data_IF_517252964511
#
_entry.id   IF_517252964511
#
_cell.length_a   1.000
_cell.length_b   1.000
_cell.length_c   1.000
_cell.angle_alpha   90.00
_cell.angle_beta   90.00
_cell.angle_gamma   90.00
#
_symmetry.space_group_name_H-M   'P 1'
#
loop_
_entity.id
_entity.type
_entity.pdbx_description
1 polymer ?
#
# COMPACT_ATOMS: atom_id res chain seq x y z
N UNK A 1 3.41 16.84 -13.90
CA UNK A 1 2.27 16.48 -13.06
C UNK A 1 2.25 16.47 -11.96
N UNK A 2 1.38 16.34 -10.89
CA UNK A 2 1.65 15.90 -9.52
C UNK A 2 0.91 14.55 -9.21
N UNK A 3 0.87 14.26 -8.19
CA UNK A 3 0.40 13.02 -7.32
C UNK A 3 -1.03 13.51 -7.07
N UNK A 4 -1.58 14.69 -6.96
CA UNK A 4 -2.72 14.76 -6.65
C UNK A 4 -3.91 14.22 -7.88
N UNK A 5 -2.76 14.84 -8.92
CA UNK A 5 -3.84 15.48 -10.55
C UNK A 5 -3.67 13.84 -11.34
N UNK A 6 -3.00 12.49 -10.59
CA UNK A 6 -3.18 11.03 -10.89
C UNK A 6 -3.93 10.87 -10.19
N UNK A 7 -4.18 10.87 -8.51
CA UNK A 7 -5.26 10.78 -7.75
C UNK A 7 -6.81 10.49 -8.63
N UNK A 8 -7.02 12.53 -9.38
CA UNK A 8 -8.34 12.68 -10.43
C UNK A 8 -7.90 11.97 -10.93
N UNK A 9 -7.05 11.68 -12.16
CA UNK A 9 -7.22 11.03 -13.38
C UNK A 9 -7.65 9.55 -13.20
N UNK A 10 -7.45 9.09 -11.94
CA UNK A 10 -8.63 7.84 -11.39
C UNK A 10 -9.35 7.54 -10.33
N UNK A 11 -10.06 8.93 -10.24
CA UNK A 11 -11.05 8.83 -9.16
C UNK A 11 -11.89 7.85 -9.20
N UNK A 12 -12.56 7.35 -9.98
CA UNK A 12 -13.37 6.20 -9.27
C UNK A 12 -12.75 4.76 -9.05
N UNK A 13 -12.07 4.24 -9.22
CA UNK A 13 -10.71 3.37 -9.24
C UNK A 13 -10.48 3.73 -7.39
N UNK A 14 -9.99 4.91 -7.18
CA UNK A 14 -9.62 5.43 -6.23
C UNK A 14 -10.72 5.62 -5.26
N UNK A 15 -12.00 6.15 -5.26
CA UNK A 15 -12.79 5.56 -4.68
C UNK A 15 -12.97 4.32 -3.77
N UNK A 16 -13.09 3.65 -5.04
CA UNK A 16 -13.26 2.33 -4.80
C UNK A 16 -12.21 1.45 -3.64
N UNK A 17 -11.37 1.96 -3.60
CA UNK A 17 -10.12 1.67 -2.86
C UNK A 17 -10.51 1.66 -1.81
N UNK A 18 -10.33 3.62 -1.29
CA UNK A 18 -10.09 3.86 0.00
C UNK A 18 -11.72 3.95 0.57
N UNK A 19 -12.80 3.79 -0.30
CA UNK A 19 -14.18 3.34 0.39
C UNK A 19 -14.46 2.39 0.75
N UNK A 20 -13.57 1.14 0.04
CA UNK A 20 -14.01 -0.18 0.25
C UNK A 20 -14.86 -0.75 1.18
N UNK A 21 -15.96 -1.87 1.49
CA UNK A 21 -16.46 -2.11 2.65
C UNK A 21 -15.58 -2.77 3.61
N UNK A 22 -14.44 -3.51 3.61
CA UNK A 22 -13.26 -4.01 3.87
C UNK A 22 -13.09 -2.87 5.50
N UNK A 23 -12.57 -1.63 4.55
CA UNK A 23 -12.14 -0.22 5.22
C UNK A 23 -13.60 -0.14 6.11
N UNK A 24 -14.62 -0.11 5.47
CA UNK A 24 -15.54 0.11 6.75
C UNK A 24 -15.75 -0.50 7.22
N UNK A 25 -15.95 -1.53 7.16
CA UNK A 25 -15.72 -2.93 8.63
C UNK A 25 -14.58 -3.04 9.03
N UNK A 26 -13.56 -2.72 8.89
CA UNK A 26 -12.89 -2.64 10.12
C UNK A 26 -13.07 -1.33 10.81
N UNK A 27 -13.16 -0.12 10.69
CA UNK A 27 -13.52 1.22 11.30
C UNK A 27 -14.54 0.28 12.60
N UNK A 28 -15.78 0.43 11.71
CA UNK A 28 -17.03 -0.77 12.50
C UNK A 28 -16.68 -1.81 13.57
N UNK A 29 -15.04 -2.44 13.39
CA UNK A 29 -15.07 -3.01 14.12
C UNK A 29 -15.70 -4.79 14.42
N UNK A 30 -16.48 -4.57 12.77
CA UNK A 30 -17.52 -6.00 12.34
C UNK A 30 -17.25 -6.51 11.39
N UNK A 31 -15.82 -6.34 10.37
CA UNK A 31 -14.71 -7.17 10.02
C UNK A 31 -14.97 -8.29 10.35
N UNK A 32 -14.60 -9.83 9.72
CA UNK A 32 -15.00 -11.13 10.03
C UNK A 32 -13.25 -11.79 10.60
N UNK A 33 -13.16 -12.16 11.56
CA UNK A 33 -11.62 -11.93 11.75
C UNK A 33 -11.11 -13.19 11.19
N UNK A 34 -11.38 -14.16 10.50
CA UNK A 34 -11.18 -15.01 9.27
C UNK A 34 -10.67 -14.07 8.40
N UNK A 35 -11.50 -13.31 7.86
CA UNK A 35 -11.30 -12.32 6.65
C UNK A 35 -9.88 -11.42 6.77
N UNK A 36 -9.95 -11.21 8.25
CA UNK A 36 -9.05 -10.05 8.61
C UNK A 36 -7.16 -10.94 8.71
N UNK A 37 -7.47 -12.13 9.56
CA UNK A 37 -6.11 -13.37 9.66
C UNK A 37 -5.79 -13.45 8.12
N UNK A 38 -7.09 -13.77 7.21
CA UNK A 38 -6.71 -14.05 5.62
C UNK A 38 -5.74 -12.88 4.88
N UNK A 39 -6.50 -11.47 4.82
CA UNK A 39 -5.66 -10.28 4.36
C UNK A 39 -4.10 -10.00 5.31
N UNK A 40 -4.10 -10.47 6.57
CA UNK A 40 -2.75 -9.71 7.59
C UNK A 40 -1.53 -10.97 6.68
N UNK A 41 -2.07 -12.45 6.57
CA UNK A 41 -0.97 -13.51 6.07
C UNK A 41 -0.23 -12.87 4.91
N UNK A 42 -1.44 -12.68 3.66
CA UNK A 42 -1.63 -12.08 2.49
C UNK A 42 -0.87 -11.04 2.39
N UNK A 43 -0.68 -9.93 3.42
CA UNK A 43 -0.42 -8.49 3.60
C UNK A 43 1.35 -9.00 3.93
N UNK A 44 1.39 -9.37 4.72
CA UNK A 44 3.08 -10.16 4.92
C UNK A 44 3.60 -10.41 3.92
N UNK A 45 3.17 -11.19 3.34
CA UNK A 45 4.00 -11.40 1.79
C UNK A 45 3.87 -10.52 0.80
N UNK A 46 2.78 -9.72 0.62
CA UNK A 46 2.84 -8.40 -0.12
C UNK A 46 4.05 -7.32 0.27
N UNK A 47 4.12 -7.69 1.82
CA UNK A 47 5.60 -6.33 2.50
C UNK A 47 6.71 -6.82 1.72
N UNK A 48 6.97 -8.54 1.66
CA UNK A 48 7.77 -8.85 1.36
C UNK A 48 8.30 -8.68 0.01
N UNK A 49 7.73 -8.72 -0.92
CA UNK A 49 7.83 -8.51 -2.03
C UNK A 49 7.70 -6.59 -2.21
N UNK A 50 7.11 -5.69 -1.45
CA UNK A 50 6.69 -4.65 -1.74
C UNK A 50 7.79 -4.01 -1.02
N UNK A 51 8.55 -4.70 -0.15
CA UNK A 51 10.29 -4.34 -0.09
C UNK A 51 11.45 -4.49 -1.17
N UNK A 52 11.50 -5.63 -1.70
CA UNK A 52 12.00 -5.62 -2.53
C UNK A 52 11.90 -4.64 -3.66
N UNK A 53 10.47 -4.40 -4.03
CA UNK A 53 10.09 -3.29 -4.67
C UNK A 53 10.92 -1.79 -4.30
N UNK A 54 10.96 -1.53 -3.72
CA UNK A 54 11.60 -0.48 -2.85
C UNK A 54 13.50 -0.68 -3.00
N UNK A 55 13.91 -1.71 -2.70
CA UNK A 55 15.16 -2.63 -3.17
C UNK A 55 15.45 -1.93 -4.55
N UNK A 56 14.85 -2.44 -5.45
CA UNK A 56 14.60 -2.18 -6.85
C UNK A 56 14.49 -0.37 -7.06
N UNK A 57 14.09 0.18 -6.71
CA UNK A 57 14.39 1.85 -6.81
C UNK A 57 15.51 2.30 -6.71
N UNK A 58 15.91 1.91 -5.41
CA UNK A 58 17.48 2.25 -5.15
C UNK A 58 18.51 1.66 -6.38
N UNK A 59 18.06 0.24 -7.10
CA UNK A 59 19.03 -0.21 -7.89
C UNK A 59 18.76 0.93 -8.93
N UNK A 60 17.23 1.45 -9.73
CA UNK A 60 16.87 2.54 -10.25
C UNK A 60 17.32 3.43 -10.63
N UNK A 61 17.75 3.89 -9.25
CA UNK A 61 18.07 5.46 -9.19
C UNK A 61 19.41 6.07 -9.76
N UNK A 62 19.65 6.75 -10.39
CA UNK A 62 20.60 7.51 -11.19
C UNK A 62 21.55 8.69 -10.16
N UNK A 63 21.19 8.84 -8.95
CA UNK A 63 21.63 9.71 -7.92
C UNK A 63 22.23 8.94 -7.13
N UNK A 64 22.58 9.28 -6.16
CA UNK A 64 22.72 9.06 -4.57
C UNK A 64 21.28 9.88 -3.80
N UNK A 65 21.42 10.96 -4.12
CA UNK A 65 19.83 11.37 -3.64
C UNK A 65 19.12 10.37 -3.46
N UNK A 66 18.69 9.96 -4.86
CA UNK A 66 17.38 8.85 -5.21
C UNK A 66 17.64 8.12 -4.46
N UNK A 67 18.66 7.50 -4.38
CA UNK A 67 18.71 6.22 -3.38
C UNK A 67 18.23 6.45 -2.34
N UNK A 68 18.77 8.01 -1.35
CA UNK A 68 18.38 8.50 0.14
C UNK A 68 16.78 8.45 0.09
N UNK A 69 16.28 8.70 -0.83
CA UNK A 69 14.66 9.16 -0.67
C UNK A 69 14.14 7.35 -0.94
N UNK A 70 14.52 6.61 -1.23
CA UNK A 70 13.75 4.78 -1.03
C UNK A 70 14.27 4.56 0.22
N UNK A 71 15.51 5.00 0.56
CA UNK A 71 15.87 4.24 1.82
C UNK A 71 15.09 4.23 3.19
N UNK A 72 14.48 5.01 3.58
CA UNK A 72 13.65 5.57 5.15
C UNK A 72 12.52 4.56 4.89
N UNK A 73 11.42 3.99 3.64
CA UNK A 73 10.31 3.44 3.15
C UNK A 73 11.24 2.06 3.31
N UNK A 74 12.42 1.35 2.51
CA UNK A 74 13.08 0.15 3.28
C UNK A 74 13.43 -0.16 4.10
N UNK A 75 13.75 0.58 5.06
CA UNK A 75 13.77 0.46 6.49
C UNK A 75 12.52 0.40 7.55
N UNK A 76 11.71 1.15 7.28
CA UNK A 76 10.49 1.19 8.16
C UNK A 76 9.59 -0.42 7.82
N UNK A 77 9.49 -0.34 6.23
CA UNK A 77 9.43 -1.59 5.98
C UNK A 77 10.16 -3.12 6.77
N UNK A 78 11.17 -3.14 6.89
CA UNK A 78 11.55 -4.46 7.35
C UNK A 78 12.07 -3.93 8.86
N UNK A 79 11.65 -3.22 9.04
CA UNK A 79 12.14 -2.91 10.84
C UNK A 79 10.89 -2.60 11.66
N UNK A 80 9.89 -1.97 11.11
CA UNK A 80 8.50 -1.85 11.65
C UNK A 80 7.31 -2.58 10.86
N UNK A 81 6.94 -2.50 9.89
CA UNK A 81 5.52 -2.66 9.27
C UNK A 81 5.32 -3.97 9.31
N UNK A 82 6.47 -4.82 9.00
CA UNK A 82 6.63 -6.38 9.02
C UNK A 82 6.74 -7.24 10.22
N UNK A 83 7.40 -6.28 11.22
CA UNK A 83 7.53 -6.66 12.99
C UNK A 83 5.67 -6.65 13.42
N UNK A 84 5.33 -5.27 12.98
CA UNK A 84 4.04 -5.15 13.46
C UNK A 84 2.42 -6.36 12.85
N UNK A 85 3.19 -6.93 11.72
CA UNK A 85 2.27 -7.97 11.42
C UNK A 85 2.49 -9.11 11.90
N UNK A 86 3.92 -9.37 12.10
CA UNK A 86 4.01 -10.51 13.41
C UNK A 86 3.32 -10.55 14.70
N UNK A 87 3.71 -9.70 15.31
CA UNK A 87 3.67 -9.45 16.78
C UNK A 87 1.79 -9.51 16.31
N UNK A 88 1.18 -8.76 15.41
CA UNK A 88 -0.31 -9.29 15.74
C UNK A 88 -0.84 -11.10 15.06
N UNK A 89 -0.28 -11.54 14.49
CA UNK A 89 -0.47 -12.65 14.17
C UNK A 89 0.54 -13.68 15.53
N UNK A 90 0.80 -13.55 16.12
CA UNK A 90 1.57 -14.11 16.87
C UNK A 90 0.37 -13.94 18.26
N UNK A 91 -0.45 -12.76 18.37
CA UNK A 91 -1.36 -12.76 19.28
C UNK A 91 -2.69 -14.18 19.37
N UNK A 92 -2.83 -14.44 18.08
CA UNK A 92 -3.47 -15.26 17.80
C UNK A 92 -2.68 -16.84 17.72
N UNK A 93 -1.78 -17.15 17.87
CA UNK A 93 -1.10 -18.26 17.81
C UNK A 93 -0.04 -18.76 16.59
N UNK A 94 0.03 -17.85 15.79
CA UNK A 94 0.55 -17.96 14.33
C UNK A 94 2.08 -17.40 14.49
N UNK A 95 2.73 -17.94 13.84
CA UNK A 95 4.09 -17.90 13.98
C UNK A 95 4.90 -17.02 12.50
N UNK A 96 5.88 -16.05 11.92
CA UNK A 96 6.22 -15.82 11.40
C UNK A 96 6.80 -16.73 10.57
N UNK A 97 7.41 -18.17 10.90
CA UNK A 97 7.72 -19.20 10.30
C UNK A 97 6.30 -19.65 9.45
N UNK A 98 5.50 -19.83 10.28
CA UNK A 98 4.01 -19.96 9.07
C UNK A 98 3.67 -19.30 8.33
N UNK A 99 3.59 -17.56 8.63
CA UNK A 99 3.22 -17.23 7.69
C UNK A 99 4.23 -16.82 6.54
N UNK A 100 5.46 -17.09 6.47
CA UNK A 100 6.55 -17.51 5.79
C UNK A 100 6.41 -18.22 4.57
N UNK A 101 5.56 -19.66 5.24
CA UNK A 101 5.72 -20.63 4.18
C UNK A 101 3.85 -20.68 3.60
N UNK A 102 3.22 -19.28 4.16
CA UNK A 102 1.82 -19.48 3.10
C UNK A 102 2.07 -19.19 1.69
N UNK A 103 1.18 -19.57 1.00
CA UNK A 103 1.20 -19.42 -0.33
C UNK A 103 0.71 -17.87 -0.65
N UNK A 104 1.42 -17.43 -1.68
CA UNK A 104 0.85 -16.17 -1.94
C UNK A 104 -0.22 -16.30 -2.85
N UNK A 105 -1.63 -15.63 -2.47
CA UNK A 105 -3.13 -15.88 -2.98
C UNK A 105 -3.00 -14.89 -4.69
N UNK A 106 -4.03 -15.04 -5.41
CA UNK A 106 -3.81 -14.51 -6.90
C UNK A 106 -3.70 -12.78 -6.70
N UNK A 107 -4.49 -12.33 -5.95
CA UNK A 107 -4.54 -11.02 -6.30
C UNK A 107 -2.95 -10.34 -5.36
N UNK A 108 -2.60 -11.17 -4.36
CA UNK A 108 -1.28 -10.94 -3.67
C UNK A 108 0.16 -11.42 -5.28
N UNK A 109 -0.05 -12.02 -5.35
CA UNK A 109 1.15 -11.95 -7.00
C UNK A 109 0.95 -11.60 -7.84
N UNK A 110 -0.50 -11.00 -8.15
CA UNK A 110 -0.65 -10.13 -9.46
C UNK A 110 0.03 -8.70 -9.55
N UNK A 111 -0.78 -8.54 -8.12
CA UNK A 111 0.08 -6.55 -7.32
C UNK A 111 1.47 -6.99 -7.36
N UNK A 112 1.70 -7.39 -6.39
CA UNK A 112 3.38 -7.74 -6.04
C UNK A 112 4.01 -7.41 -7.66
N UNK A 113 3.70 -8.84 -8.53
CA UNK A 113 4.61 -8.68 -9.97
C UNK A 113 4.21 -7.64 -10.45
N UNK A 114 3.17 -6.91 -11.01
CA UNK A 114 3.19 -6.01 -11.55
C UNK A 114 3.22 -4.54 -10.88
N UNK A 115 3.85 -4.59 -9.94
CA UNK A 115 4.79 -3.52 -9.32
C UNK A 115 6.04 -3.87 -9.32
N UNK A 116 6.63 -4.53 -9.61
CA UNK A 116 8.31 -5.26 -9.98
C UNK A 116 8.20 -5.01 -11.64
N UNK A 117 7.05 -5.97 -12.16
CA UNK A 117 7.56 -5.89 -13.54
C UNK A 117 7.63 -4.23 -14.13
N UNK A 118 6.63 -3.76 -13.51
CA UNK A 118 6.24 -2.22 -14.05
C UNK A 118 7.80 -1.70 -13.68
N UNK A 119 8.73 -1.93 -12.86
CA UNK A 119 9.64 -1.11 -12.60
C UNK A 119 10.86 -1.59 -12.83
N UNK A 120 11.26 -2.94 -13.01
CA UNK A 120 11.98 -3.65 -14.09
C UNK A 120 12.00 -3.26 -16.01
N UNK A 121 10.83 -3.10 -16.22
CA UNK A 121 10.92 -2.44 -17.38
C UNK A 121 10.85 -1.36 -17.85
N UNK A 122 10.37 -0.54 -17.31
CA UNK A 122 10.61 1.02 -16.75
C UNK A 122 11.75 1.39 -16.30
N UNK A 123 11.73 3.02 -15.89
CA UNK A 123 12.01 3.72 -14.84
C UNK A 123 12.09 3.10 -13.44
N UNK A 124 12.88 4.30 -12.69
CA UNK A 124 12.62 4.83 -11.38
C UNK A 124 10.90 5.30 -11.22
N UNK A 125 10.62 6.36 -12.41
CA UNK A 125 9.67 6.92 -12.32
C UNK A 125 8.07 6.18 -12.66
N UNK A 126 8.22 4.96 -13.43
CA UNK A 126 7.30 4.12 -13.41
C UNK A 126 6.99 3.19 -12.25
N UNK A 127 7.86 2.60 -11.63
CA UNK A 127 8.44 2.04 -10.16
C UNK A 127 7.50 3.29 -9.18
N UNK A 128 7.52 3.99 -8.97
CA UNK A 128 7.23 5.12 -7.94
C UNK A 128 5.61 5.32 -8.26
N UNK A 129 5.24 5.35 -9.59
CA UNK A 129 3.76 5.39 -9.90
C UNK A 129 3.09 3.80 -9.43
N UNK A 130 3.63 2.96 -9.61
CA UNK A 130 3.00 1.86 -9.11
C UNK A 130 3.05 1.47 -7.64
N UNK A 131 4.45 2.10 -6.88
CA UNK A 131 4.40 2.02 -5.55
C UNK A 131 3.46 2.87 -5.12
N UNK A 132 3.20 3.88 -5.26
CA UNK A 132 2.24 5.22 -4.58
C UNK A 132 0.97 4.87 -4.18
N UNK A 133 0.38 4.06 -5.48
CA UNK A 133 -1.26 3.66 -4.20
C UNK A 133 -1.24 2.75 -3.40
N UNK A 134 -0.77 1.99 -3.17
CA UNK A 134 -0.28 1.38 -1.73
C UNK A 134 0.35 2.82 -0.53
N UNK A 135 1.20 3.30 -0.45
CA UNK A 135 1.79 4.05 0.79
C UNK A 135 0.81 5.01 0.96
N UNK A 136 0.39 5.48 -0.37
CA UNK A 136 -0.82 6.96 -0.15
C UNK A 136 -1.94 6.54 -0.06
N UNK A 137 -2.98 5.62 0.00
CA UNK A 137 -4.00 5.01 -0.23
C UNK A 137 -3.81 4.79 1.43
N UNK A 138 -3.02 3.49 1.84
CA UNK A 138 -2.77 3.16 3.19
C UNK A 138 -3.42 4.78 4.19
N UNK A 139 -2.47 5.72 3.78
CA UNK A 139 -2.73 7.18 4.91
C UNK A 139 -3.66 7.56 4.39
N UNK A 140 -4.37 8.07 3.28
CA UNK A 140 -5.85 8.39 2.88
C UNK A 140 -6.77 7.51 4.04
N UNK A 141 -6.71 6.30 3.80
CA UNK A 141 -7.76 5.61 4.33
C UNK A 141 -7.29 5.64 6.10
N UNK A 142 -5.84 5.95 6.80
CA UNK A 142 -5.91 6.02 8.12
C UNK A 142 -6.50 7.04 8.74
N UNK A 143 -6.16 8.16 7.77
CA UNK A 143 -6.72 9.88 7.74
C UNK A 143 -7.96 9.71 8.00
N UNK A 144 -8.22 9.49 7.02
CA UNK A 144 -10.16 9.04 6.71
C UNK A 144 -10.64 8.94 8.16
N UNK A 145 -10.26 7.66 8.16
CA UNK A 145 -11.05 6.57 9.35
C UNK A 145 -10.96 7.46 10.56
N UNK A 146 -9.78 8.03 11.15
CA UNK A 146 -9.41 8.45 12.22
C UNK A 146 -10.19 9.84 12.67
N UNK A 147 -10.74 10.80 11.34
CA UNK A 147 -11.81 11.61 11.24
C UNK A 147 -13.16 11.60 11.51
N UNK A 148 -13.51 10.51 10.90
CA UNK A 148 -14.24 9.41 10.88
C UNK A 148 -15.24 9.30 12.56
N UNK A 149 -16.43 10.19 12.70
CA UNK A 149 -16.50 10.31 14.19
C UNK A 149 -17.57 8.54 14.52
N UNK A 150 -17.98 8.15 13.75
CA UNK A 150 -18.53 6.49 13.60
C UNK A 150 -17.26 5.52 13.76
N UNK A 151 -16.26 6.00 13.64
CA UNK A 151 -14.77 5.09 13.75
C UNK A 151 -14.71 4.66 15.41
N UNK A 152 -15.13 3.16 15.03
CA UNK A 152 -15.39 2.41 16.82
C UNK A 152 -13.59 2.34 17.24
N UNK A 153 -13.01 2.94 18.32
CA UNK A 153 -11.88 2.62 18.83
C UNK A 153 -11.87 1.78 20.16
N UNK A 154 -13.10 1.56 21.04
CA UNK A 154 -13.36 1.39 22.33
C UNK A 154 -13.68 -0.26 21.75
N UNK A 155 -12.88 -1.73 22.08
CA UNK A 155 -13.65 -2.72 22.15
C UNK A 155 -13.35 -3.08 20.68
N UNK A 156 -12.82 -1.99 19.27
CA UNK A 156 -12.68 -2.95 18.61
C UNK A 156 -11.07 -3.29 18.17
N UNK A 157 -11.40 -4.96 17.68
CA UNK A 157 -10.38 -5.80 17.55
C UNK A 157 -9.55 -5.16 16.87
N UNK A 158 -9.15 -4.29 15.61
CA UNK A 158 -8.64 -3.89 14.71
C UNK A 158 -8.08 -2.63 14.93
N UNK A 159 -8.10 -2.16 16.20
CA UNK A 159 -7.42 -0.86 16.56
C UNK A 159 -6.04 -0.49 16.18
N UNK A 160 -5.50 -1.44 16.47
CA UNK A 160 -3.64 -1.13 16.42
C UNK A 160 -3.73 -0.96 14.85
N UNK A 161 -4.08 -1.70 13.78
CA UNK A 161 -4.58 -1.09 12.37
C UNK A 161 -4.92 0.03 12.06
N UNK A 162 -5.62 0.87 12.62
CA UNK A 162 -6.52 1.80 12.71
C UNK A 162 -5.51 2.72 13.38
N UNK A 163 -4.53 2.90 14.41
CA UNK A 163 -3.71 3.57 14.84
C UNK A 163 -2.94 3.90 14.43
N UNK A 164 -2.26 3.04 13.77
CA UNK A 164 -1.06 2.76 12.68
C UNK A 164 -0.77 3.36 11.73
N UNK A 165 -2.12 2.74 10.69
CA UNK A 165 -1.92 4.12 9.38
C UNK A 165 -2.49 5.35 9.29
N UNK A 166 -3.43 5.34 10.61
CA UNK A 166 -3.56 7.14 10.99
C UNK A 166 -2.67 7.73 11.90
N UNK A 167 -1.54 7.27 12.01
CA UNK A 167 -0.29 7.42 13.11
C UNK A 167 0.97 8.34 12.53
N UNK A 168 1.17 9.42 13.24
CA UNK A 168 1.94 10.21 12.39
C UNK A 168 3.15 9.68 12.11
N UNK A 169 3.70 9.27 12.79
CA UNK A 169 4.71 8.33 11.82
C UNK A 169 4.68 8.18 10.04
N UNK A 170 3.39 6.72 10.16
CA UNK A 170 3.18 6.69 8.93
C UNK A 170 2.61 8.15 7.96
N UNK A 171 1.94 8.60 8.60
CA UNK A 171 1.49 10.04 7.68
C UNK A 171 2.80 10.92 7.57
N UNK A 172 3.54 10.87 8.01
CA UNK A 172 5.21 11.66 7.77
C UNK A 172 5.77 11.12 6.58
N UNK A 173 5.78 9.77 6.47
CA UNK A 173 6.21 8.74 5.30
C UNK A 173 5.44 8.96 3.68
N UNK A 174 4.04 9.02 4.52
CA UNK A 174 3.05 9.66 2.90
C UNK A 174 3.43 10.54 2.34
N UNK A 175 3.51 11.89 3.01
CA UNK A 175 4.01 12.96 2.87
C UNK A 175 5.45 12.82 2.02
N UNK A 176 6.22 12.46 2.59
CA UNK A 176 7.44 12.09 1.84
C UNK A 176 7.47 11.51 0.58
N UNK A 177 6.77 10.81 0.48
CA UNK A 177 6.13 9.88 -0.48
C UNK A 177 5.92 10.66 -2.11
N UNK A 178 4.19 11.26 -1.45
CA UNK A 178 3.92 12.14 -2.12
C UNK A 178 5.26 13.45 -2.90
N UNK A 179 5.76 13.92 -1.59
CA UNK A 179 6.81 15.24 -2.35
C UNK A 179 7.87 14.53 -3.17
N UNK A 180 8.42 13.02 -2.88
CA UNK A 180 9.54 12.35 -4.19
C UNK A 180 8.49 11.90 -5.50
N UNK A 181 7.14 11.35 -5.31
CA UNK A 181 6.67 11.20 -6.58
C UNK A 181 6.38 12.44 -7.13
N UNK A 182 5.75 13.92 -6.60
CA UNK A 182 5.75 14.96 -7.36
C UNK A 182 7.04 15.29 -7.95
N UNK A 183 8.42 15.46 -7.02
CA UNK A 183 9.69 16.08 -7.83
C UNK A 183 9.87 15.12 -9.05
N UNK A 184 9.77 13.61 -9.14
CA UNK A 184 9.72 12.53 -10.20
C UNK A 184 9.23 13.24 -11.19
N UNK A 185 7.85 13.44 -11.13
CA UNK A 185 6.81 13.88 -12.14
C UNK A 185 6.16 14.88 -12.64
N UNK A 186 7.70 16.27 -11.77
CA UNK A 186 7.59 17.59 -12.22
C UNK A 186 7.02 17.81 -13.83
N UNK A 187 7.95 17.58 -14.34
CA UNK A 187 8.48 17.84 -15.89
C UNK A 187 7.54 17.42 -16.53
N UNK A 188 6.71 16.46 -16.39
CA UNK A 188 5.89 15.37 -17.39
C UNK A 188 4.46 16.02 -17.44
N UNK A 189 4.04 16.16 -18.87
CA UNK A 189 2.81 17.26 -18.54
C UNK A 189 1.92 15.82 -18.84
N UNK A 190 0.62 16.43 -17.89
CA UNK A 190 0.06 14.94 -17.80
C UNK A 190 -0.83 14.69 -18.77
N UNK A 191 -1.29 15.60 -20.16
CA UNK A 191 -1.43 14.94 -21.42
C UNK A 191 -0.41 13.99 -22.48
N UNK A 192 0.64 14.64 -22.14
CA UNK A 192 1.48 14.14 -23.03
C UNK A 192 1.69 12.61 -22.85
N UNK A 193 1.89 12.15 -24.10
CA UNK A 193 1.97 10.17 -24.09
C UNK A 193 2.62 9.51 -22.81
N UNK A 194 4.19 10.29 -22.31
CA UNK A 194 4.32 9.87 -20.83
C UNK A 194 3.31 10.07 -20.17
N UNK A 195 2.71 10.96 -20.04
CA UNK A 195 1.69 11.45 -18.46
C UNK A 195 0.55 9.94 -18.76
N UNK A 196 -0.20 9.76 -19.82
CA UNK A 196 -0.86 9.06 -19.70
C UNK A 196 -0.19 7.60 -19.24
N UNK A 197 0.74 6.79 -19.55
CA UNK A 197 1.38 5.90 -19.69
C UNK A 197 1.14 6.14 -17.93
N UNK A 198 1.89 7.22 -16.83
CA UNK A 198 1.99 6.79 -15.70
C UNK A 198 1.11 7.44 -15.21
N UNK A 199 -0.49 7.51 -15.29
CA UNK A 199 -1.64 7.57 -14.80
C UNK A 199 -2.17 6.08 -15.10
N UNK A 200 -1.92 4.97 -16.67
CA UNK A 200 -2.68 4.10 -16.56
C UNK A 200 -1.77 2.85 -15.40
N UNK A 201 -0.27 2.85 -15.47
CA UNK A 201 0.25 2.42 -14.17
C UNK A 201 -0.31 2.95 -12.70
N UNK A 202 -0.61 3.78 -12.11
CA UNK A 202 -0.97 4.40 -11.44
C UNK A 202 -2.89 3.70 -11.09
N UNK A 203 -3.09 3.94 -12.10
CA UNK A 203 -4.59 3.45 -12.59
C UNK A 203 -4.76 2.46 -12.02
N UNK A 204 -4.02 1.01 -12.80
CA UNK A 204 -3.73 -0.01 -12.54
C UNK A 204 -3.55 -0.68 -10.90
N UNK A 205 -2.31 -0.12 -10.59
CA UNK A 205 -2.12 -0.31 -8.78
C UNK A 205 -3.25 0.00 -8.07
N UNK A 206 -3.83 1.25 -8.16
CA UNK A 206 -4.61 1.52 -7.39
C UNK A 206 -6.34 0.21 -7.94
N UNK A 207 -6.28 -0.37 -8.97
CA UNK A 207 -7.50 -1.62 -9.07
C UNK A 207 -6.79 -2.63 -8.41
N UNK A 208 -5.63 -3.01 -8.40
CA UNK A 208 -5.13 -3.96 -7.67
C UNK A 208 -5.03 -4.05 -6.06
N UNK A 209 -5.06 -2.47 -5.50
CA UNK A 209 -5.70 -2.55 -4.17
C UNK A 209 -7.27 -3.06 -3.62
N UNK A 210 -7.72 -2.59 -4.90
CA UNK A 210 -9.49 -3.44 -4.86
C UNK A 210 -9.32 -4.67 -4.45
N UNK A 211 -8.83 -5.59 -5.66
CA UNK A 211 -8.80 -6.65 -5.77
C UNK A 211 -8.09 -6.90 -4.68
N UNK A 212 -7.08 -6.90 -3.62
CA UNK A 212 -6.60 -6.97 -2.88
C UNK A 212 -7.46 -7.50 -1.48
N UNK A 213 -8.65 -6.25 -1.56
CA UNK A 213 -9.69 -6.12 -0.19
C UNK A 213 -10.32 -7.55 -0.71
N UNK A 214 -10.60 -7.29 -2.04
CA UNK A 214 -12.02 -8.22 -2.16
C UNK A 214 -11.30 -9.87 -2.27
N UNK A 215 -9.92 -9.98 -2.20
CA UNK A 215 -9.17 -11.26 -2.12
C UNK A 215 -9.41 -11.77 -0.42
N UNK A 216 -9.31 -10.52 0.51
CA UNK A 216 -9.84 -10.82 1.91
C UNK A 216 -11.30 -11.12 1.96
N UNK A 217 -12.22 -10.71 1.15
CA UNK A 217 -13.76 -11.32 1.62
C UNK A 217 -13.64 -12.36 1.23
N UNK A 218 -12.79 -12.67 -0.37
CA UNK A 218 -13.54 -13.94 -0.75
C UNK A 218 -12.55 -15.23 0.00
N UNK A 219 -12.04 -15.19 1.02
CA UNK A 219 -11.62 -16.24 1.65
C UNK A 219 -12.54 -17.03 1.88
N UNK A 220 -13.35 -16.43 2.80
CA UNK A 220 -14.64 -17.46 3.08
C UNK A 220 -16.14 -17.78 2.54
N UNK A 221 -15.86 -17.61 1.51
CA UNK A 221 -16.56 -17.80 0.37
C UNK A 221 -16.66 -19.07 -0.37
#
# INVERSE_FOLDING_TARGET
MNTQQLIEACQQEWNGYIEHDFVHQLADGTLQHEVFLHYLKQDFLFLKQYTRAYALAIYKAKSLSQMRNALPSLHNLLDSEIGHHIEFCEKWGISEQEMEAETEDFGTVAYTRYVLDTGNAGDLVDLYAALAPCAIGYGVIGDNLAKRDTTKLEGNPYRSWLEMYSGEEFQQGVVKCIENLDQLIADIPLESARGKELIEVFRTATRMEIAFWEQGYNSIR
#
